data_IF_936254302916
#
_entry.id   IF_936254302916
#
_cell.length_a   1.000
_cell.length_b   1.000
_cell.length_c   1.000
_cell.angle_alpha   90.00
_cell.angle_beta   90.00
_cell.angle_gamma   90.00
#
_symmetry.space_group_name_H-M   'P 1'
#
loop_
_entity.id
_entity.type
_entity.pdbx_description
1 polymer ?
#
# COMPACT_ATOMS: atom_id res chain seq x y z
N UNK A 1 -1.00 46.43 80.02
CA UNK A 1 0.30 46.59 80.03
C UNK A 1 1.19 45.71 78.38
N UNK A 2 2.33 46.86 78.17
CA UNK A 2 3.14 46.61 77.73
C UNK A 2 3.87 45.15 77.79
N UNK A 3 4.65 44.55 76.71
CA UNK A 3 5.47 44.91 75.47
C UNK A 3 6.00 43.28 74.68
N UNK A 4 5.88 43.51 73.67
CA UNK A 4 7.20 42.78 72.93
C UNK A 4 7.65 41.44 73.25
N UNK A 5 7.67 41.00 71.66
CA UNK A 5 8.98 40.58 70.96
C UNK A 5 8.38 39.57 69.57
N UNK A 6 9.11 40.40 68.68
CA UNK A 6 9.82 39.02 67.36
C UNK A 6 9.09 38.04 66.71
N UNK A 7 9.06 37.82 65.38
CA UNK A 7 9.48 38.49 64.08
C UNK A 7 9.11 37.79 62.92
N UNK A 8 9.29 38.21 61.80
CA UNK A 8 8.86 38.00 60.80
C UNK A 8 9.85 36.66 60.56
N UNK A 9 9.12 35.86 59.64
CA UNK A 9 9.64 34.85 58.16
C UNK A 9 8.49 34.55 57.44
N UNK A 10 8.32 35.34 56.50
CA UNK A 10 7.07 35.33 55.10
C UNK A 10 7.57 34.13 54.32
N UNK A 11 7.13 33.14 54.37
CA UNK A 11 7.99 32.00 53.58
C UNK A 11 6.35 31.69 52.54
N UNK A 12 6.62 31.69 51.06
CA UNK A 12 6.18 31.72 49.91
C UNK A 12 5.04 30.46 49.78
N UNK A 13 3.62 30.27 50.06
CA UNK A 13 3.05 29.12 49.18
C UNK A 13 2.19 29.42 47.71
N UNK A 14 2.53 29.53 46.77
CA UNK A 14 2.19 30.27 45.91
C UNK A 14 2.91 29.84 44.32
N UNK A 15 2.80 28.50 43.66
CA UNK A 15 3.16 28.63 42.38
C UNK A 15 3.87 27.10 42.14
N UNK A 16 2.92 26.41 40.97
CA UNK A 16 3.46 25.92 39.73
C UNK A 16 2.75 24.35 40.41
N UNK A 17 1.67 24.21 40.03
CA UNK A 17 1.09 22.98 39.39
C UNK A 17 0.86 23.47 37.91
N UNK A 18 2.38 22.83 37.38
CA UNK A 18 2.97 23.02 35.70
C UNK A 18 1.87 21.18 35.07
N UNK A 19 0.79 21.49 34.39
CA UNK A 19 0.55 20.70 34.08
C UNK A 19 1.29 19.87 32.92
N UNK A 20 1.71 19.31 33.05
CA UNK A 20 2.75 18.74 31.24
C UNK A 20 1.57 18.00 31.19
N UNK A 21 0.46 18.30 30.09
CA UNK A 21 -0.16 18.29 28.80
C UNK A 21 1.05 17.53 28.07
N UNK A 22 1.18 16.05 28.29
CA UNK A 22 2.06 15.38 27.11
C UNK A 22 0.89 15.23 25.81
N UNK A 23 0.83 16.26 25.27
CA UNK A 23 0.03 15.91 23.95
C UNK A 23 0.53 14.67 22.94
N UNK A 24 0.09 13.13 23.35
CA UNK A 24 0.41 12.29 22.57
C UNK A 24 -0.63 13.14 21.17
N UNK A 25 0.37 13.40 19.94
CA UNK A 25 -0.72 13.76 18.92
C UNK A 25 -0.72 11.96 18.20
N UNK A 26 -1.69 11.29 18.88
CA UNK A 26 -1.72 10.00 18.18
C UNK A 26 -2.31 9.51 17.12
N UNK A 27 -1.49 9.26 15.90
CA UNK A 27 -1.88 9.45 14.73
C UNK A 27 -3.22 8.78 14.62
N UNK A 28 -4.27 9.67 14.06
CA UNK A 28 -4.93 8.74 13.80
C UNK A 28 -4.89 7.84 12.55
N UNK A 29 -5.37 6.69 12.90
CA UNK A 29 -4.45 5.15 12.50
C UNK A 29 -6.00 4.88 11.31
N UNK A 30 -6.01 5.23 10.29
CA UNK A 30 -7.15 4.63 9.06
C UNK A 30 -6.70 2.94 9.43
N UNK A 31 -7.60 2.59 9.46
CA UNK A 31 -7.80 0.79 9.71
C UNK A 31 -8.90 0.18 8.92
N UNK A 32 -8.39 -0.67 7.24
CA UNK A 32 -9.65 -1.50 6.88
C UNK A 32 -8.65 -2.41 5.15
N UNK A 33 -9.78 -3.27 5.14
CA UNK A 33 -9.79 -3.74 4.09
C UNK A 33 -10.65 -4.37 2.90
N UNK A 34 -10.36 -4.61 1.65
CA UNK A 34 -11.92 -5.09 1.09
C UNK A 34 -12.25 -6.26 1.57
N UNK A 35 -13.60 -6.64 1.72
CA UNK A 35 -14.39 -7.84 2.50
C UNK A 35 -15.14 -8.38 1.20
N UNK A 36 -16.01 -7.52 0.42
CA UNK A 36 -16.72 -8.18 -0.61
C UNK A 36 -16.07 -7.08 -2.54
N UNK A 37 -15.02 -7.98 -2.86
CA UNK A 37 -14.78 -9.64 -2.64
C UNK A 37 -13.51 -9.00 -1.83
N UNK A 38 -13.41 -10.45 -0.85
CA UNK A 38 -12.31 -10.18 0.25
C UNK A 38 -11.00 -10.07 -0.71
N UNK A 39 -10.05 -9.34 0.29
CA UNK A 39 -8.61 -9.41 0.32
C UNK A 39 -7.89 -10.65 -0.04
N UNK A 40 -6.54 -10.64 -0.25
CA UNK A 40 -5.56 -11.18 0.13
C UNK A 40 -5.55 -11.38 1.59
N UNK A 41 -5.47 -10.17 2.66
CA UNK A 41 -5.20 -10.05 3.91
C UNK A 41 -6.52 -10.41 4.39
N UNK A 42 -7.33 -10.15 4.30
CA UNK A 42 -8.74 -10.02 4.98
C UNK A 42 -9.49 -11.98 5.05
N UNK A 43 -9.34 -12.51 3.63
CA UNK A 43 -9.03 -13.80 3.38
C UNK A 43 -8.17 -14.63 4.72
N UNK A 44 -7.08 -14.39 4.61
CA UNK A 44 -6.17 -15.43 5.25
C UNK A 44 -5.87 -14.89 6.67
N UNK A 45 -6.53 -13.45 7.23
CA UNK A 45 -7.30 -13.77 8.41
C UNK A 45 -8.26 -14.21 8.72
N UNK A 46 -9.23 -14.45 8.00
CA UNK A 46 -10.49 -15.40 7.86
C UNK A 46 -10.39 -16.65 7.98
N UNK A 47 -9.33 -17.15 7.32
CA UNK A 47 -8.91 -19.02 7.82
C UNK A 47 -8.18 -19.04 8.78
N UNK A 48 -8.33 -18.05 9.70
CA UNK A 48 -7.02 -18.07 10.94
C UNK A 48 -5.41 -18.61 10.55
N UNK A 49 -5.09 -17.08 11.34
CA UNK A 49 -3.80 -16.86 11.07
C UNK A 49 -3.00 -17.98 11.83
N UNK A 50 -3.01 -18.83 12.75
CA UNK A 50 -2.62 -19.86 13.64
C UNK A 50 -2.37 -21.30 12.72
N UNK A 51 -3.50 -20.96 11.97
CA UNK A 51 -3.73 -23.14 11.49
C UNK A 51 -4.27 -22.80 10.20
N UNK A 52 -4.22 -21.89 9.08
CA UNK A 52 -4.67 -21.66 7.92
C UNK A 52 -5.07 -22.94 7.17
N UNK A 53 -6.14 -23.22 6.91
CA UNK A 53 -6.71 -24.28 6.05
C UNK A 53 -6.31 -23.83 4.57
N UNK A 54 -6.39 -23.09 3.68
CA UNK A 54 -6.48 -22.46 2.70
C UNK A 54 -4.67 -22.63 2.00
N UNK A 55 -3.78 -23.54 0.96
CA UNK A 55 -2.98 -23.25 0.85
C UNK A 55 -1.80 -22.03 0.24
N UNK A 56 -2.79 -21.09 -0.22
CA UNK A 56 -2.26 -19.86 -0.47
C UNK A 56 -2.08 -19.33 0.60
N UNK A 57 -3.00 -19.01 1.84
CA UNK A 57 -2.56 -18.57 3.29
C UNK A 57 -1.41 -19.20 4.32
N UNK A 58 -1.40 -20.25 4.17
CA UNK A 58 -0.35 -21.49 4.80
C UNK A 58 1.20 -21.09 4.17
N UNK A 59 1.13 -20.72 2.85
CA UNK A 59 2.36 -19.70 1.93
C UNK A 59 2.27 -18.54 2.79
N UNK A 60 1.32 -17.66 2.68
CA UNK A 60 1.70 -16.21 2.96
C UNK A 60 2.34 -16.31 4.04
N UNK A 61 1.89 -17.46 5.22
CA UNK A 61 2.11 -17.18 7.39
C UNK A 61 3.48 -17.63 6.28
N UNK A 62 3.95 -18.75 6.02
CA UNK A 62 5.29 -19.38 5.84
C UNK A 62 6.27 -18.30 5.61
N UNK A 63 5.81 -17.34 4.59
CA UNK A 63 6.72 -16.04 3.95
C UNK A 63 6.87 -14.91 4.72
N UNK A 64 5.31 -14.46 5.20
CA UNK A 64 5.48 -13.23 6.16
C UNK A 64 5.36 -12.83 7.36
N UNK A 65 4.96 -14.33 7.67
CA UNK A 65 4.61 -14.45 9.13
C UNK A 65 3.21 -14.09 9.81
N UNK A 66 2.65 -14.60 11.08
CA UNK A 66 0.84 -14.59 11.53
C UNK A 66 0.79 -13.09 11.56
N UNK A 67 1.61 -12.38 12.48
CA UNK A 67 1.66 -11.00 13.07
C UNK A 67 0.71 -10.20 11.41
N UNK A 68 0.94 -10.04 10.75
CA UNK A 68 0.74 -9.05 9.11
C UNK A 68 -0.69 -9.46 8.97
N UNK A 69 -1.30 -11.01 9.32
CA UNK A 69 -2.85 -11.48 9.19
C UNK A 69 -3.43 -10.97 10.09
N UNK A 70 -2.73 -10.77 11.73
CA UNK A 70 -3.98 -9.59 12.77
C UNK A 70 -3.79 -8.64 12.59
N UNK A 71 -2.83 -8.16 11.58
CA UNK A 71 -3.21 -6.36 11.31
C UNK A 71 -3.61 -6.68 9.94
N UNK A 72 -4.01 -7.64 9.54
CA UNK A 72 -4.29 -7.26 7.80
C UNK A 72 -6.00 -5.89 7.70
N UNK A 73 -5.99 -4.87 8.18
CA UNK A 73 -6.31 -3.51 8.03
C UNK A 73 -5.40 -2.69 8.00
N UNK A 74 -3.90 -2.97 7.84
CA UNK A 74 -2.95 -1.84 7.99
C UNK A 74 -2.18 -2.20 7.01
N UNK A 75 -2.78 -3.00 5.96
CA UNK A 75 -1.61 -2.73 4.50
C UNK A 75 -1.78 -1.52 3.60
N UNK A 76 -1.10 -0.29 4.71
CA UNK A 76 -0.68 1.06 4.44
C UNK A 76 0.33 1.39 3.68
N UNK A 77 0.37 2.62 3.66
CA UNK A 77 1.73 3.53 3.30
C UNK A 77 1.44 4.91 4.33
N UNK A 78 1.63 5.41 4.94
CA UNK A 78 1.49 6.62 5.93
C UNK A 78 1.69 8.28 5.43
N UNK A 79 2.37 7.84 4.14
CA UNK A 79 2.64 9.04 3.60
C UNK A 79 2.65 8.78 2.20
N UNK A 80 1.72 8.41 1.49
CA UNK A 80 1.18 7.72 0.51
C UNK A 80 1.03 9.24 -0.34
N UNK A 81 -0.06 9.76 -0.09
CA UNK A 81 -0.13 11.11 -0.68
C UNK A 81 -0.10 10.96 -2.41
N UNK A 82 -0.95 10.15 -2.53
CA UNK A 82 -1.50 9.91 -4.19
C UNK A 82 -0.22 8.94 -5.23
N UNK A 83 0.72 9.30 -4.51
CA UNK A 83 1.97 8.92 -5.36
C UNK A 83 2.29 7.12 -5.22
N UNK A 84 1.18 6.46 -5.58
CA UNK A 84 1.10 4.68 -5.33
C UNK A 84 1.90 4.18 -6.41
N UNK A 85 2.22 4.51 -7.79
CA UNK A 85 2.87 3.86 -8.86
C UNK A 85 4.12 4.44 -8.85
N UNK A 86 4.65 5.50 -8.21
CA UNK A 86 6.42 5.87 -7.69
C UNK A 86 6.55 5.27 -6.40
N UNK A 87 5.75 4.97 -5.31
CA UNK A 87 6.37 4.50 -4.09
C UNK A 87 6.25 2.89 -3.81
N UNK A 88 5.66 2.36 -4.33
CA UNK A 88 5.20 0.81 -4.87
C UNK A 88 6.04 0.17 -5.93
N UNK A 89 6.97 -0.56 -5.55
CA UNK A 89 7.85 -1.28 -6.87
C UNK A 89 6.72 -2.24 -7.76
N UNK A 90 6.71 -2.70 -8.43
CA UNK A 90 5.90 -4.14 -9.30
C UNK A 90 6.69 -5.19 -8.56
N UNK A 91 5.87 -6.23 -8.58
CA UNK A 91 5.87 -7.58 -7.89
C UNK A 91 5.65 -7.23 -6.31
N UNK A 92 5.52 -5.92 -5.76
CA UNK A 92 5.05 -5.56 -4.33
C UNK A 92 4.17 -4.90 -4.34
N UNK A 93 2.56 -4.61 -5.28
CA UNK A 93 1.39 -3.78 -4.45
C UNK A 93 0.39 -4.68 -3.87
N UNK A 94 0.60 -5.77 -3.28
CA UNK A 94 -0.32 -6.27 -2.71
C UNK A 94 -0.08 -6.62 -1.31
N UNK A 95 1.46 -5.88 -0.87
CA UNK A 95 2.10 -5.69 0.00
C UNK A 95 1.95 -4.34 0.49
N UNK A 96 2.11 -3.49 -0.52
CA UNK A 96 2.10 -1.69 -0.66
C UNK A 96 4.01 -1.71 -0.23
N UNK A 97 4.32 -2.11 -0.71
CA UNK A 97 6.09 -2.40 -0.15
C UNK A 97 6.24 -2.69 0.85
N UNK A 98 5.59 -3.13 1.35
CA UNK A 98 6.10 -3.12 3.07
C UNK A 98 6.15 -5.00 3.26
N UNK A 99 7.65 -4.71 3.51
CA UNK A 99 8.48 -6.03 4.05
C UNK A 99 7.24 -7.18 4.79
N UNK A 100 6.53 -6.36 5.72
CA UNK A 100 5.65 -7.58 6.91
C UNK A 100 4.77 -8.40 6.26
N UNK A 101 4.36 -7.72 4.80
CA UNK A 101 3.10 -8.30 4.19
C UNK A 101 3.54 -8.11 2.83
N UNK A 102 5.55 -9.09 2.71
CA UNK A 102 5.34 -9.79 1.51
C UNK A 102 4.75 -11.11 1.25
N UNK A 103 3.84 -11.76 2.05
CA UNK A 103 3.50 -13.04 2.12
C UNK A 103 2.15 -12.61 1.28
N UNK A 104 1.83 -11.12 0.88
CA UNK A 104 0.40 -11.38 0.24
C UNK A 104 0.65 -11.18 -1.52
N UNK A 105 2.01 -10.69 -1.96
CA UNK A 105 2.59 -10.75 -3.25
C UNK A 105 3.07 -12.04 -3.94
N UNK A 106 2.75 -12.81 -3.30
CA UNK A 106 3.12 -14.51 -3.41
C UNK A 106 2.37 -14.59 -4.84
N UNK A 107 3.14 -15.15 -6.18
CA UNK A 107 2.16 -15.06 -7.13
C UNK A 107 2.05 -16.56 -7.57
N UNK A 108 0.50 -16.99 -6.85
CA UNK A 108 0.54 -18.33 -7.09
C UNK A 108 -1.27 -18.65 -8.01
N UNK A 109 -1.48 -19.06 -8.47
CA UNK A 109 -2.94 -19.54 -9.34
C UNK A 109 -3.96 -19.94 -8.53
N UNK A 110 -3.76 -20.34 -6.77
CA UNK A 110 -4.75 -21.15 -6.51
C UNK A 110 -5.16 -19.90 -5.13
N UNK A 111 -4.90 -18.81 -5.00
CA UNK A 111 -5.33 -18.07 -4.49
C UNK A 111 -6.62 -18.16 -4.57
N UNK A 112 -8.09 -18.45 -3.45
CA UNK A 112 -9.13 -18.42 -3.84
C UNK A 112 -10.29 -17.20 -4.65
N UNK A 113 -10.82 -17.45 -5.32
CA UNK A 113 -11.34 -16.40 -6.60
C UNK A 113 -12.73 -16.32 -5.57
N UNK A 114 -13.37 -14.90 -6.01
CA UNK A 114 -14.50 -14.63 -6.13
C UNK A 114 -15.00 -14.92 -7.28
N UNK A 115 -16.28 -15.12 -7.51
CA UNK A 115 -16.63 -15.62 -8.99
C UNK A 115 -17.79 -14.05 -8.86
N UNK A 116 -17.60 -13.23 -10.16
CA UNK A 116 -18.00 -12.26 -10.35
C UNK A 116 -19.01 -12.76 -11.80
N UNK A 117 -19.96 -11.75 -11.99
CA UNK A 117 -20.62 -11.98 -13.34
C UNK A 117 -19.64 -11.15 -14.49
N UNK A 118 -20.01 -11.21 -16.12
CA UNK A 118 -18.91 -10.80 -16.92
C UNK A 118 -19.23 -9.37 -16.92
N UNK A 119 -20.61 -8.91 -16.65
CA UNK A 119 -20.60 -7.25 -16.67
C UNK A 119 -22.33 -7.26 -15.40
N UNK A 120 -22.36 -5.73 -15.41
CA UNK A 120 -23.45 -5.48 -14.50
C UNK A 120 -23.09 -4.49 -13.72
N UNK A 121 -24.15 -4.46 -12.80
CA UNK A 121 -23.42 -3.36 -11.19
C UNK A 121 -22.81 -4.93 -10.50
N UNK A 122 -22.13 -4.76 -9.56
CA UNK A 122 -22.01 -5.27 -8.43
C UNK A 122 -21.52 -4.33 -7.33
N UNK A 123 -21.79 -4.94 -5.94
CA UNK A 123 -22.19 -4.06 -4.55
C UNK A 123 -20.40 -4.41 -3.86
N UNK A 124 -19.61 -3.87 -3.78
CA UNK A 124 -18.20 -3.84 -3.50
C UNK A 124 -18.61 -3.34 -1.88
N UNK A 125 -17.66 -4.06 -0.49
CA UNK A 125 -17.43 -3.50 0.17
C UNK A 125 -16.42 -3.71 0.71
N UNK A 126 -16.21 -2.23 1.48
CA UNK A 126 -14.24 -2.31 2.02
C UNK A 126 -14.63 -2.14 3.77
N UNK A 127 -14.05 -3.39 4.65
CA UNK A 127 -14.54 -3.20 6.07
C UNK A 127 -13.55 -1.84 6.44
N UNK A 128 -13.81 -1.30 7.04
CA UNK A 128 -13.39 0.00 7.87
C UNK A 128 -13.34 0.14 9.25
N UNK A 129 -12.31 -0.56 9.96
CA UNK A 129 -12.35 -0.84 10.94
C UNK A 129 -12.01 0.61 12.13
N UNK A 130 -11.09 1.50 11.60
CA UNK A 130 -11.51 3.15 12.12
C UNK A 130 -11.98 3.74 10.42
N UNK A 131 -13.11 4.10 10.78
CA UNK A 131 -13.41 5.02 9.10
C UNK A 131 -12.49 6.34 9.31
N UNK A 132 -12.46 7.09 8.08
CA UNK A 132 -11.33 8.23 7.68
C UNK A 132 -11.98 8.83 6.10
N UNK A 133 -12.00 9.96 5.75
CA UNK A 133 -12.25 10.69 4.83
C UNK A 133 -11.33 10.33 3.87
N UNK A 134 -12.23 10.16 2.54
CA UNK A 134 -11.32 9.56 1.37
C UNK A 134 -11.95 9.25 0.32
N UNK A 135 -11.35 8.37 -0.91
CA UNK A 135 -11.76 7.86 -2.09
C UNK A 135 -11.15 6.26 -2.09
N UNK A 136 -12.04 5.58 -2.74
CA UNK A 136 -11.58 4.32 -3.20
C UNK A 136 -11.71 3.97 -4.33
N UNK A 137 -10.69 3.71 -5.01
CA UNK A 137 -10.50 3.67 -6.50
C UNK A 137 -10.26 2.36 -6.39
N UNK A 138 -11.22 1.38 -7.35
CA UNK A 138 -10.92 -0.11 -7.81
C UNK A 138 -10.36 -0.05 -9.55
N UNK A 139 -9.32 -0.66 -9.50
CA UNK A 139 -8.39 -1.30 -10.70
C UNK A 139 -8.74 -2.25 -10.86
N UNK A 140 -8.61 -3.01 -12.26
CA UNK A 140 -8.77 -4.49 -13.05
C UNK A 140 -7.57 -4.50 -13.59
N UNK A 141 -6.52 -5.86 -13.57
CA UNK A 141 -5.83 -6.56 -14.17
C UNK A 141 -6.68 -6.60 -15.48
N UNK A 142 -5.07 -6.62 -16.45
CA UNK A 142 -5.61 -6.41 -18.15
C UNK A 142 -5.83 -7.88 -18.43
N UNK A 143 -6.05 -8.03 -19.65
CA UNK A 143 -6.89 -9.35 -19.98
C UNK A 143 -5.32 -9.90 -20.50
N UNK A 144 -5.08 -11.50 -20.58
CA UNK A 144 -4.32 -12.30 -20.43
C UNK A 144 -2.72 -12.12 -19.21
N UNK A 145 -3.80 -11.55 -18.00
CA UNK A 145 -2.96 -11.64 -16.40
C UNK A 145 -2.82 -12.93 -16.13
N UNK A 146 -1.68 -13.24 -15.97
CA UNK A 146 -0.64 -14.60 -15.44
C UNK A 146 -0.91 -14.59 -13.68
N UNK A 147 -1.37 -14.76 -12.85
CA UNK A 147 -0.93 -14.91 -11.20
C UNK A 147 -0.39 -15.79 -10.90
N UNK A 148 0.42 -16.80 -11.82
CA UNK A 148 1.71 -17.32 -11.03
C UNK A 148 2.73 -16.33 -11.63
N UNK A 149 2.95 -14.76 -12.15
CA UNK A 149 3.48 -14.05 -12.24
C UNK A 149 3.56 -12.86 -10.91
N UNK A 150 4.46 -12.32 -10.25
CA UNK A 150 4.45 -11.22 -9.69
C UNK A 150 3.63 -9.79 -10.18
N UNK A 151 2.50 -9.70 -9.70
CA UNK A 151 2.16 -8.23 -10.14
C UNK A 151 2.63 -7.37 -10.46
N UNK A 152 1.99 -6.38 -11.47
CA UNK A 152 2.79 -4.93 -11.90
C UNK A 152 2.31 -4.21 -12.37
N UNK A 153 2.29 -2.74 -12.02
CA UNK A 153 1.80 -1.65 -12.45
C UNK A 153 1.02 -1.50 -13.72
N UNK A 154 1.72 -2.30 -14.46
CA UNK A 154 1.51 -2.52 -16.07
C UNK A 154 0.68 -3.71 -16.26
N UNK A 155 0.03 -4.44 -15.21
CA UNK A 155 -0.43 -5.67 -15.33
C UNK A 155 -2.28 -4.68 -15.19
N UNK A 156 -2.21 -4.14 -14.51
CA UNK A 156 -3.29 -2.82 -14.22
C UNK A 156 -4.37 -2.63 -15.53
N UNK A 157 -5.48 -2.24 -15.66
CA UNK A 157 -5.44 -1.09 -16.50
C UNK A 157 -5.40 0.43 -15.90
N UNK A 158 -4.60 1.26 -16.75
CA UNK A 158 -4.17 2.50 -16.36
C UNK A 158 -5.61 3.49 -15.92
N UNK A 159 -6.49 3.04 -15.78
CA UNK A 159 -7.53 4.12 -14.93
C UNK A 159 -8.59 2.74 -14.28
N UNK A 160 -9.14 3.26 -13.42
CA UNK A 160 -10.15 2.74 -12.49
C UNK A 160 -11.15 2.25 -12.86
N UNK A 161 -11.65 1.82 -12.64
CA UNK A 161 -13.05 1.14 -13.65
C UNK A 161 -14.09 1.41 -12.68
N UNK A 162 -13.78 1.86 -11.06
CA UNK A 162 -14.50 2.44 -10.27
C UNK A 162 -14.04 3.60 -9.02
N UNK A 163 -14.98 4.68 -9.11
CA UNK A 163 -13.84 5.96 -8.05
C UNK A 163 -15.30 6.14 -7.16
N UNK A 164 -15.26 5.53 -5.95
CA UNK A 164 -16.28 6.37 -4.66
C UNK A 164 -15.28 7.26 -4.13
N UNK A 165 -16.04 8.81 -3.88
CA UNK A 165 -15.12 9.62 -2.69
C UNK A 165 -16.35 10.24 -1.43
N UNK A 166 -15.64 9.42 -0.60
CA UNK A 166 -16.75 9.56 0.36
C UNK A 166 -17.79 8.89 0.32
N UNK A 167 -17.61 7.46 0.08
CA UNK A 167 -18.55 6.46 0.07
C UNK A 167 -19.25 6.34 1.40
N UNK A 168 -20.67 5.71 1.30
CA UNK A 168 -21.38 5.68 2.67
C UNK A 168 -20.79 4.67 3.43
N UNK A 169 -20.69 4.74 4.46
CA UNK A 169 -20.20 3.81 5.79
C UNK A 169 -22.05 2.64 5.96
N UNK A 170 -22.14 1.76 5.93
CA UNK A 170 -23.00 1.42 6.69
C UNK A 170 -22.06 0.18 7.47
N UNK A 171 -22.95 -0.92 8.72
CA UNK A 171 -22.62 -1.78 9.10
C UNK A 171 -20.78 -2.08 8.93
N UNK A 172 -19.87 -1.01 9.60
CA UNK A 172 -18.89 -0.81 9.87
C UNK A 172 -18.34 -1.32 8.20
N UNK A 173 -18.41 -0.79 6.80
CA UNK A 173 -18.00 -0.94 5.57
C UNK A 173 -18.42 -0.14 4.57
N UNK A 174 -17.29 0.54 3.98
CA UNK A 174 -17.74 1.31 3.03
C UNK A 174 -18.58 0.65 1.56
N UNK A 175 -19.86 1.37 1.32
CA UNK A 175 -20.68 0.36 -0.07
C UNK A 175 -20.31 1.16 -1.16
N UNK A 176 -19.57 0.70 -2.06
CA UNK A 176 -19.57 1.09 -3.41
C UNK A 176 -19.82 -0.42 -4.27
N UNK A 177 -21.23 1.21 -5.40
CA UNK A 177 -22.06 0.46 -6.29
C UNK A 177 -21.56 0.81 -7.47
N UNK A 178 -20.50 -0.32 -7.72
CA UNK A 178 -19.61 -0.32 -9.27
C UNK A 178 -21.01 -0.88 -10.39
N UNK A 179 -20.20 -0.24 -11.46
CA UNK A 179 -20.24 -1.47 -12.90
C UNK A 179 -19.07 -2.00 -12.84
N UNK A 180 -19.24 -2.87 -13.23
CA UNK A 180 -18.03 -4.16 -14.10
C UNK A 180 -17.54 -3.67 -15.37
N UNK A 181 -16.14 -3.68 -15.43
CA UNK A 181 -15.76 -4.00 -16.71
C UNK A 181 -16.03 -4.62 -17.87
N UNK A 182 -16.56 -3.73 -19.25
CA UNK A 182 -16.93 -4.55 -19.94
C UNK A 182 -15.68 -5.80 -20.54
N UNK A 183 -15.95 -7.18 -20.72
CA UNK A 183 -14.74 -7.96 -21.80
C UNK A 183 -13.84 -8.79 -20.46
N UNK A 184 -13.85 -8.45 -19.56
CA UNK A 184 -12.93 -9.38 -18.58
C UNK A 184 -13.77 -10.45 -18.23
N UNK A 185 -12.70 -11.91 -18.68
CA UNK A 185 -13.69 -13.07 -18.87
C UNK A 185 -12.10 -13.77 -17.77
N UNK A 186 -13.18 -14.79 -17.13
CA UNK A 186 -11.58 -15.63 -16.37
C UNK A 186 -11.31 -15.14 -14.78
N UNK A 187 -9.49 -15.38 -14.89
CA UNK A 187 -9.50 -14.97 -13.65
C UNK A 187 -8.53 -13.70 -13.54
N UNK A 188 -8.75 -12.85 -12.72
CA UNK A 188 -7.93 -11.38 -12.30
C UNK A 188 -8.16 -11.22 -11.31
N UNK A 189 -7.74 -9.73 -10.98
CA UNK A 189 -7.11 -9.24 -9.31
C UNK A 189 -7.95 -7.73 -9.86
N UNK A 190 -8.79 -7.89 -8.69
CA UNK A 190 -9.24 -6.17 -8.32
C UNK A 190 -7.89 -5.51 -7.42
N UNK A 191 -7.41 -4.27 -7.68
CA UNK A 191 -6.57 -3.75 -7.09
C UNK A 191 -7.14 -2.67 -5.87
N UNK A 192 -7.34 -2.42 -5.09
CA UNK A 192 -8.14 -1.36 -4.38
C UNK A 192 -7.00 -0.33 -3.84
N UNK A 193 -7.29 1.16 -3.79
CA UNK A 193 -6.43 1.97 -3.31
C UNK A 193 -7.28 2.62 -2.50
N UNK A 194 -7.56 3.31 -1.41
CA UNK A 194 -7.73 3.79 -0.53
C UNK A 194 -6.91 5.21 0.07
N UNK A 195 -7.28 6.25 -1.08
CA UNK A 195 -6.67 7.52 -0.40
C UNK A 195 -7.58 8.35 0.39
N UNK A 196 -6.88 8.27 1.62
CA UNK A 196 -7.11 9.40 2.51
C UNK A 196 -7.27 11.04 2.54
N UNK A 197 -8.08 12.01 2.30
CA UNK A 197 -8.27 13.02 2.29
C UNK A 197 -8.25 13.97 3.66
N UNK A 198 -8.23 13.30 4.40
CA UNK A 198 -7.86 14.04 5.69
C UNK A 198 -6.12 13.87 6.02
N UNK A 199 -5.64 13.07 5.10
CA UNK A 199 -3.82 12.46 6.07
C UNK A 199 -3.57 12.27 4.17
N UNK A 200 -2.14 11.99 4.23
CA UNK A 200 -1.52 10.93 3.13
C UNK A 200 -1.28 9.97 3.01
N UNK A 201 -1.73 9.26 4.15
CA UNK A 201 -1.81 8.25 4.25
C UNK A 201 -2.89 7.44 2.99
N UNK A 202 -2.47 6.05 3.10
CA UNK A 202 -3.47 5.02 1.82
C UNK A 202 -2.83 3.86 2.16
N UNK A 203 -3.99 3.34 2.01
CA UNK A 203 -4.87 1.66 2.35
C UNK A 203 -4.46 1.12 0.75
N UNK A 204 -4.38 -0.25 0.67
CA UNK A 204 -4.07 -1.22 -0.47
C UNK A 204 -4.55 -2.46 -0.83
N UNK A 205 -5.34 -3.06 -1.06
CA UNK A 205 -5.68 -3.96 -1.07
C UNK A 205 -6.12 -5.38 -2.67
N UNK A 206 -5.54 -6.00 -2.58
CA UNK A 206 -5.80 -7.39 -3.57
C UNK A 206 -7.00 -8.58 -3.43
N UNK A 207 -7.65 -8.30 -4.31
CA UNK A 207 -8.99 -9.47 -4.56
C UNK A 207 -8.79 -10.19 -5.45
N UNK A 208 -8.58 -11.61 -5.10
CA UNK A 208 -8.77 -11.92 -6.64
C UNK A 208 -10.06 -12.55 -6.62
N UNK A 209 -10.45 -12.56 -8.18
CA UNK A 209 -11.30 -12.78 -8.71
C UNK A 209 -12.19 -13.67 -9.91
N UNK A 210 -12.71 -13.76 -10.24
CA UNK A 210 -13.17 -14.83 -11.99
C UNK A 210 -14.15 -13.98 -12.37
N UNK A 211 -14.29 -13.30 -13.62
CA UNK A 211 -15.40 -13.16 -14.58
C UNK A 211 -16.29 -14.09 -15.55
N UNK A 212 -17.51 -14.10 -15.66
CA UNK A 212 -18.20 -14.71 -16.27
C UNK A 212 -18.17 -15.93 -16.49
N UNK A 213 -18.35 -16.87 -14.99
CA UNK A 213 -18.72 -17.84 -14.20
C UNK A 213 -19.95 -17.38 -13.34
N UNK A 214 -21.67 -17.23 -13.72
CA UNK A 214 -22.62 -16.58 -12.80
C UNK A 214 -22.75 -17.62 -11.81
N UNK A 215 -22.54 -16.53 -10.68
CA UNK A 215 -23.09 -17.43 -9.70
C UNK A 215 -22.42 -16.40 -8.34
N UNK A 216 -23.44 -15.80 -7.72
CA UNK A 216 -22.53 -15.51 -6.47
C UNK A 216 -22.58 -16.04 -5.60
N UNK A 217 -21.58 -16.89 -5.86
CA UNK A 217 -20.95 -17.65 -4.15
C UNK A 217 -19.42 -17.16 -3.56
N UNK A 218 -19.37 -16.74 -2.41
CA UNK A 218 -18.06 -16.88 -2.43
C UNK A 218 -16.66 -17.09 -2.49
N UNK A 219 -15.73 -16.73 -1.93
CA UNK A 219 -14.69 -17.28 -2.65
C UNK A 219 -14.15 -18.98 -2.43
N UNK A 220 -14.50 -19.40 -3.69
CA UNK A 220 -14.34 -21.08 -3.99
C UNK A 220 -13.05 -21.70 -4.15
N UNK A 221 -12.35 -22.26 -3.11
CA UNK A 221 -11.35 -22.84 -3.13
C UNK A 221 -11.25 -23.49 -4.72
N UNK A 222 -10.23 -23.49 -5.34
CA UNK A 222 -9.67 -24.25 -6.58
C UNK A 222 -10.39 -25.83 -6.49
N UNK A 223 -10.29 -26.98 -7.39
CA UNK A 223 -10.63 -27.97 -7.06
C UNK A 223 -9.69 -28.97 -6.83
N UNK A 224 -9.30 -29.21 -5.94
CA UNK A 224 -8.73 -30.58 -5.54
C UNK A 224 -8.22 -31.23 -6.46
N UNK A 225 -6.64 -31.17 -6.52
CA UNK A 225 -6.02 -31.88 -7.88
C UNK A 225 -6.35 -33.17 -7.84
N UNK A 226 -7.30 -34.01 -9.00
CA UNK A 226 -7.53 -35.48 -8.94
C UNK A 226 -6.47 -36.36 -8.34
N UNK A 227 -7.09 -37.49 -7.09
CA UNK A 227 -5.88 -37.98 -6.88
C UNK A 227 -5.26 -39.01 -7.87
N UNK A 228 -3.87 -38.68 -8.25
CA UNK A 228 -3.05 -39.71 -9.21
C UNK A 228 -3.21 -40.95 -8.50
N UNK A 229 -4.04 -42.09 -9.28
CA UNK A 229 -3.75 -43.43 -8.99
C UNK A 229 -2.95 -44.35 -8.50
N UNK A 230 -2.53 -44.46 -7.28
CA UNK A 230 -1.62 -44.95 -6.50
C UNK A 230 -1.75 -46.70 -7.57
N UNK A 231 -0.06 -46.49 -7.69
CA UNK A 231 -0.07 -48.27 -8.21
C UNK A 231 -0.41 -49.33 -7.21
N UNK A 232 -1.27 -49.99 -8.05
CA UNK A 232 -2.01 -51.26 -7.51
C UNK A 232 -1.16 -51.87 -6.56
N UNK A 233 -0.97 -52.62 -5.64
CA UNK A 233 -0.02 -53.72 -5.02
C UNK A 233 -0.63 -55.00 -5.65
N UNK A 234 1.09 -55.26 -6.14
CA UNK A 234 1.06 -56.80 -6.75
C UNK A 234 0.79 -57.81 -5.16
N UNK A 235 -0.22 -58.38 -5.44
CA UNK A 235 -0.43 -59.09 -4.40
C UNK A 235 0.68 -60.47 -4.15
N UNK A 236 1.23 -60.60 -2.54
CA UNK A 236 1.66 -62.13 -2.93
C UNK A 236 0.72 -63.28 -2.48
N UNK A 237 1.02 -64.28 -3.17
CA UNK A 237 0.25 -66.07 -2.81
C UNK A 237 0.25 -66.22 -1.66
N UNK A 238 -0.44 -66.48 -1.21
CA UNK A 238 0.28 -67.42 0.53
C UNK A 238 0.57 -68.67 0.11
N UNK A 239 1.30 -68.86 1.17
CA UNK A 239 2.15 -70.61 1.45
C UNK A 239 3.04 -70.21 2.75
N UNK A 240 2.17 -70.58 4.07
CA UNK A 240 2.59 -71.45 5.13
C UNK A 240 4.13 -71.49 5.50
N UNK A 241 4.21 -71.46 7.04
CA UNK A 241 5.25 -72.63 8.02
C UNK A 241 6.34 -71.83 8.23
N UNK A 242 6.03 -72.40 9.88
CA UNK A 242 7.19 -72.90 10.89
C UNK A 242 8.58 -71.87 11.32
N UNK A 243 8.26 -71.94 12.43
CA UNK A 243 10.09 -72.12 12.78
C UNK A 243 10.64 -70.77 13.71
N UNK A 244 10.40 -70.60 15.43
CA UNK A 244 11.14 -69.38 16.21
C UNK A 244 12.89 -69.29 16.03
N UNK A 245 13.02 -68.29 16.38
CA UNK A 245 14.22 -68.14 17.41
C UNK A 245 14.70 -66.89 17.49
N UNK A 246 14.62 -66.70 18.71
CA UNK A 246 15.36 -65.90 19.66
C UNK A 246 16.67 -65.30 18.91
N UNK A 247 17.65 -63.55 18.90
CA UNK A 247 18.75 -63.75 19.76
C UNK A 247 18.70 -61.81 19.58
N UNK A 248 19.58 -61.30 20.27
CA UNK A 248 19.63 -59.71 20.30
C UNK A 248 21.41 -59.37 19.90
N UNK A 249 21.22 -58.11 20.26
CA UNK A 249 22.25 -57.23 20.55
C UNK A 249 22.77 -56.64 18.99
N UNK A 250 23.37 -55.59 18.70
CA UNK A 250 23.96 -54.84 19.72
C UNK A 250 24.97 -54.37 18.73
N UNK A 251 25.32 -53.04 18.54
CA UNK A 251 26.69 -52.19 18.64
C UNK A 251 27.12 -52.02 17.28
N UNK A 252 27.92 -51.36 16.43
CA UNK A 252 29.04 -50.83 15.64
C UNK A 252 29.45 -49.30 14.94
N UNK A 253 29.95 -48.68 16.02
CA UNK A 253 30.64 -47.21 15.60
C UNK A 253 31.49 -47.70 14.79
N UNK A 254 31.97 -46.06 14.32
CA UNK A 254 33.10 -46.05 13.29
C UNK A 254 33.46 -45.32 12.07
N UNK A 255 33.86 -43.74 11.78
CA UNK A 255 34.50 -43.18 12.32
C UNK A 255 35.49 -42.52 11.72
N UNK A 256 35.75 -41.24 11.07
CA UNK A 256 36.88 -40.34 10.71
C UNK A 256 37.79 -40.45 9.34
N UNK A 257 37.33 -39.47 8.24
CA UNK A 257 38.42 -38.29 8.97
C UNK A 257 39.25 -37.89 7.61
N UNK A 258 39.22 -36.79 7.59
CA UNK A 258 40.52 -35.85 7.26
C UNK A 258 40.68 -35.38 6.03
N UNK A 259 41.17 -34.24 5.39
CA UNK A 259 42.07 -33.99 4.04
C UNK A 259 41.43 -33.02 3.62
N UNK A 260 41.93 -31.22 3.46
CA UNK A 260 43.06 -30.46 3.75
C UNK A 260 43.44 -30.05 2.66
N UNK A 261 43.20 -28.67 2.54
CA UNK A 261 44.31 -27.76 1.86
C UNK A 261 43.96 -27.52 0.56
N UNK A 262 43.79 -25.94 -0.20
CA UNK A 262 44.83 -24.98 0.06
C UNK A 262 45.36 -24.52 -1.11
N UNK A 263 45.30 -23.13 -1.21
CA UNK A 263 45.88 -22.11 -2.73
C UNK A 263 45.28 -21.94 -3.78
N UNK A 264 45.02 -20.76 -4.61
CA UNK A 264 45.47 -19.37 -4.37
C UNK A 264 45.58 -18.87 -5.59
N UNK A 265 45.73 -17.37 -5.89
CA UNK A 265 45.84 -17.01 -7.07
C UNK A 265 44.79 -16.28 -7.71
N UNK A 266 44.44 -15.10 -8.28
CA UNK A 266 45.04 -13.70 -8.42
C UNK A 266 45.12 -13.69 -10.17
N UNK A 267 44.38 -12.51 -10.32
CA UNK A 267 44.29 -12.33 -12.29
C UNK A 267 43.81 -11.13 -12.61
N UNK A 268 44.16 -10.14 -12.30
CA UNK A 268 44.00 -8.79 -12.73
C UNK A 268 44.36 -7.94 -13.57
N UNK A 269 43.37 -7.57 -14.88
CA UNK A 269 44.32 -7.45 -16.27
C UNK A 269 43.43 -6.30 -16.86
N UNK A 270 43.34 -5.01 -16.55
CA UNK A 270 43.25 -3.45 -17.13
C UNK A 270 43.76 -3.31 -18.74
N UNK A 271 42.94 -3.15 -19.95
CA UNK A 271 43.97 -2.03 -20.17
C UNK A 271 42.97 -1.69 -22.19
N UNK A 272 43.08 -1.00 -22.69
CA UNK A 272 42.03 0.15 -23.17
C UNK A 272 41.48 0.36 -24.54
N UNK A 273 40.70 1.24 -25.07
CA UNK A 273 40.44 1.41 -26.53
C UNK A 273 39.47 2.49 -26.75
N UNK A 274 39.67 3.90 -26.86
CA UNK A 274 39.11 4.61 -26.96
C UNK A 274 38.39 4.68 -28.59
N UNK A 275 37.86 5.68 -29.06
CA UNK A 275 37.68 6.08 -30.24
C UNK A 275 36.16 7.13 -30.66
N UNK A 276 36.67 8.20 -30.56
CA UNK A 276 35.38 9.87 -30.75
C UNK A 276 35.11 10.15 -31.98
N UNK A 277 33.59 10.71 -32.05
CA UNK A 277 33.60 11.79 -33.28
C UNK A 277 32.49 11.43 -34.31
N UNK A 278 31.56 12.14 -34.62
CA UNK A 278 30.64 12.22 -35.52
C UNK A 278 29.26 12.78 -35.26
N UNK A 279 29.01 13.84 -34.83
CA UNK A 279 27.86 14.68 -35.03
C UNK A 279 26.84 14.32 -36.20
N UNK A 280 25.67 14.93 -36.18
CA UNK A 280 24.75 14.34 -36.97
C UNK A 280 23.24 14.93 -36.88
N UNK A 281 22.96 16.44 -36.23
CA UNK A 281 21.61 16.80 -35.93
C UNK A 281 19.88 16.29 -36.12
N UNK A 282 19.85 15.69 -35.11
CA UNK A 282 18.13 16.30 -35.50
C UNK A 282 17.38 16.93 -34.18
N UNK A 283 16.86 17.75 -34.20
CA UNK A 283 16.08 18.46 -32.66
C UNK A 283 15.58 17.55 -32.29
N UNK A 284 16.20 17.72 -31.21
CA UNK A 284 15.58 17.46 -29.46
C UNK A 284 14.94 18.29 -28.81
N UNK A 285 13.46 18.35 -29.48
CA UNK A 285 12.29 18.59 -28.84
C UNK A 285 11.87 17.95 -28.01
N UNK A 286 12.17 16.60 -27.84
CA UNK A 286 11.97 15.56 -27.54
C UNK A 286 12.29 15.09 -26.22
N UNK A 287 13.53 15.66 -26.31
CA UNK A 287 14.29 15.46 -24.57
C UNK A 287 13.78 16.48 -23.48
N UNK A 288 13.25 17.33 -23.71
CA UNK A 288 12.47 18.52 -22.58
C UNK A 288 11.08 17.96 -22.36
N UNK A 289 10.64 16.96 -22.58
CA UNK A 289 8.92 16.46 -22.25
C UNK A 289 9.37 15.05 -20.99
N UNK A 290 10.38 14.83 -20.70
CA UNK A 290 10.88 13.82 -19.43
C UNK A 290 10.43 14.94 -18.23
N UNK A 291 9.20 14.06 -17.57
CA UNK A 291 8.92 14.06 -16.24
C UNK A 291 8.26 15.55 -15.90
N UNK A 292 7.20 15.96 -16.53
CA UNK A 292 6.65 17.05 -15.59
C UNK A 292 5.66 16.28 -15.36
N UNK A 293 5.58 15.68 -14.27
CA UNK A 293 4.19 15.03 -13.28
C UNK A 293 4.33 15.88 -11.73
N UNK A 294 3.46 16.77 -12.24
CA UNK A 294 3.49 18.00 -10.56
C UNK A 294 2.19 17.88 -10.05
N UNK A 295 1.64 16.88 -8.95
CA UNK A 295 0.81 17.05 -8.85
C UNK A 295 0.23 17.90 -7.66
N UNK A 296 -0.98 18.48 -7.23
CA UNK A 296 -1.42 19.90 -6.33
C UNK A 296 -2.80 19.50 -5.66
N UNK A 297 -2.82 20.03 -4.46
CA UNK A 297 -3.97 19.88 -3.61
C UNK A 297 -3.96 21.12 -3.03
N UNK A 298 -5.39 21.64 -2.29
CA UNK A 298 -5.55 22.81 -1.61
C UNK A 298 -6.33 22.18 -0.44
N UNK A 299 -6.02 22.26 1.05
CA UNK A 299 -7.34 22.15 2.01
C UNK A 299 -7.17 23.43 3.02
N UNK A 300 -8.79 23.37 3.32
CA UNK A 300 -9.63 22.73 2.71
C UNK A 300 -9.80 23.14 1.59
N UNK A 301 -10.74 22.45 0.45
CA UNK A 301 -10.34 22.66 -0.85
C UNK A 301 -11.76 24.16 -0.78
N UNK A 302 -12.81 24.48 0.01
CA UNK A 302 -13.63 25.94 0.36
C UNK A 302 -12.64 26.65 1.64
N UNK A 303 -12.61 28.01 1.53
CA UNK A 303 -11.95 28.46 2.75
C UNK A 303 -13.05 29.74 2.69
N UNK A 304 -13.47 30.52 3.83
CA UNK A 304 -13.47 31.68 4.36
C UNK A 304 -12.24 32.76 3.93
N UNK A 305 -12.63 33.86 4.20
CA UNK A 305 -11.78 34.87 3.84
C UNK A 305 -11.01 34.77 5.36
N UNK A 306 -9.85 35.37 5.22
CA UNK A 306 -8.86 35.26 6.48
C UNK A 306 -8.74 33.74 6.78
N UNK A 307 -9.40 32.91 6.24
CA UNK A 307 -9.13 31.32 6.58
C UNK A 307 -7.54 30.88 5.99
N UNK A 308 -7.14 29.57 6.85
CA UNK A 308 -5.89 29.08 6.41
C UNK A 308 -6.47 28.38 5.63
N UNK A 309 -5.39 28.00 4.20
CA UNK A 309 -5.48 27.03 3.47
C UNK A 309 -3.94 26.23 3.36
N UNK A 310 -3.65 25.28 3.32
CA UNK A 310 -2.87 23.95 3.22
C UNK A 310 -2.67 23.95 1.44
N UNK A 311 -1.37 24.30 1.15
CA UNK A 311 -1.46 24.06 -0.65
C UNK A 311 -0.26 22.70 -0.65
N UNK A 312 -0.82 21.34 -1.13
CA UNK A 312 0.60 20.71 -0.90
C UNK A 312 0.21 20.11 -2.40
N UNK A 313 1.98 20.29 -2.71
CA UNK A 313 2.48 19.49 -3.97
C UNK A 313 3.47 18.29 -4.31
N UNK A 314 3.60 17.67 -5.37
CA UNK A 314 4.18 16.45 -5.57
C UNK A 314 5.16 17.11 -6.86
N UNK A 315 6.67 17.79 -7.04
CA UNK A 315 7.08 17.53 -7.74
C UNK A 315 7.79 16.98 -8.37
N UNK A 316 7.69 15.83 -8.81
CA UNK A 316 8.36 14.78 -8.99
C UNK A 316 9.31 14.41 -8.78
N UNK A 317 9.82 14.27 -7.37
CA UNK A 317 11.24 14.42 -7.09
C UNK A 317 11.96 15.37 -6.75
N UNK A 318 11.78 17.05 -7.58
CA UNK A 318 11.76 18.24 -7.15
C UNK A 318 11.44 18.79 -6.38
N UNK A 319 11.97 20.18 -6.23
CA UNK A 319 11.44 20.90 -4.87
C UNK A 319 10.50 21.91 -5.82
N UNK A 320 9.03 22.38 -4.85
CA UNK A 320 8.57 23.65 -5.39
C UNK A 320 8.94 24.81 -5.21
N UNK A 321 9.35 25.50 -6.25
CA UNK A 321 9.68 26.82 -5.85
C UNK A 321 8.89 27.78 -5.32
N UNK A 322 7.63 27.70 -6.44
CA UNK A 322 6.46 29.12 -6.46
C UNK A 322 5.18 28.46 -5.74
N UNK A 323 4.08 29.51 -5.08
CA UNK A 323 2.85 28.74 -5.16
C UNK A 323 2.48 30.34 -5.20
N UNK A 324 1.46 30.24 -6.35
CA UNK A 324 0.79 31.69 -6.16
C UNK A 324 -1.11 31.22 -6.36
N UNK A 325 -1.37 32.21 -6.34
CA UNK A 325 -2.67 31.77 -6.67
C UNK A 325 -3.31 33.56 -6.26
N UNK A 326 -4.29 34.34 -6.90
CA UNK A 326 -5.23 35.59 -6.40
C UNK A 326 -6.08 35.73 -5.25
N UNK A 327 -6.15 34.41 -4.88
CA UNK A 327 -6.98 34.51 -3.46
C UNK A 327 -6.05 34.58 -2.28
N UNK A 328 -4.50 34.71 -2.37
CA UNK A 328 -3.72 34.46 -1.41
C UNK A 328 -3.39 35.77 -1.02
N UNK A 329 -3.53 36.31 0.31
CA UNK A 329 -2.57 37.52 0.72
C UNK A 329 -0.86 37.78 0.39
N UNK A 330 -0.37 36.83 0.21
CA UNK A 330 0.84 36.97 -0.02
C UNK A 330 1.49 35.64 -1.02
N UNK A 331 1.97 35.80 -2.34
CA UNK A 331 2.83 35.18 -2.58
C UNK A 331 4.20 33.95 -1.89
N UNK A 332 4.04 33.17 -1.93
CA UNK A 332 5.03 32.25 -1.05
C UNK A 332 6.16 32.13 -2.08
N UNK A 333 7.63 32.71 -1.97
CA UNK A 333 8.26 31.72 -2.16
C UNK A 333 9.00 30.29 -1.30
N UNK A 334 9.77 29.10 -1.46
CA UNK A 334 10.03 28.23 -1.05
C UNK A 334 11.46 28.32 -1.11
N UNK A 335 12.03 27.90 1.07
CA UNK A 335 13.41 27.66 0.44
C UNK A 335 13.34 26.36 0.02
N UNK A 336 14.83 26.24 -0.38
CA UNK A 336 14.99 24.47 -0.83
C UNK A 336 14.98 23.53 0.25
N UNK A 337 13.96 22.81 0.60
CA UNK A 337 13.68 21.73 1.27
C UNK A 337 14.08 20.56 0.18
N UNK A 338 14.44 19.20 0.58
CA UNK A 338 14.49 18.15 -0.30
C UNK A 338 13.36 17.31 0.36
N UNK A 339 12.57 16.76 -0.67
CA UNK A 339 11.10 16.07 -0.32
C UNK A 339 10.02 16.50 -0.11
N UNK A 340 8.88 16.85 -1.32
CA UNK A 340 7.73 16.32 -1.14
C UNK A 340 7.12 16.65 0.06
N UNK A 341 6.40 17.46 0.41
CA UNK A 341 5.70 18.47 0.49
C UNK A 341 5.79 19.85 1.33
N UNK A 342 5.53 20.54 0.92
CA UNK A 342 5.58 22.20 1.67
C UNK A 342 4.38 22.53 2.82
N UNK A 343 4.44 22.61 4.02
CA UNK A 343 3.49 23.06 4.22
C UNK A 343 3.21 24.76 5.53
N UNK A 344 3.63 25.52 4.93
CA UNK A 344 2.80 26.93 5.92
C UNK A 344 1.42 26.70 5.48
N UNK A 345 0.99 27.10 6.57
CA UNK A 345 -0.77 27.68 6.22
C UNK A 345 -0.65 28.99 5.36
N UNK A 346 -1.02 28.91 4.51
CA UNK A 346 -1.65 30.03 2.79
C UNK A 346 -2.79 31.46 3.55
N UNK A 347 -2.42 32.19 4.08
CA UNK A 347 -4.03 32.88 4.07
C UNK A 347 -4.59 33.75 3.00
N UNK A 348 -5.50 33.33 3.38
CA UNK A 348 -6.74 33.60 2.60
C UNK A 348 -6.90 35.45 2.59
N UNK A 349 -6.96 36.07 1.84
CA UNK A 349 -6.43 37.45 1.63
C UNK A 349 -8.31 38.23 2.05
N UNK A 350 -7.90 38.81 3.28
CA UNK A 350 -9.53 39.74 3.40
C UNK A 350 -10.20 40.41 2.49
N UNK A 351 -9.46 40.73 1.48
CA UNK A 351 -10.50 41.32 0.20
C UNK A 351 -10.42 40.28 -0.76
N UNK A 352 -10.60 39.29 -0.84
CA UNK A 352 -10.64 38.61 -1.71
C UNK A 352 -12.46 38.00 -1.73
N UNK A 353 -12.71 38.43 -2.70
CA UNK A 353 -13.98 38.04 -3.27
C UNK A 353 -14.64 36.33 -3.00
N UNK A 354 -15.98 36.21 -2.51
CA UNK A 354 -16.46 34.95 -2.97
C UNK A 354 -16.48 34.35 -4.56
N UNK A 355 -15.80 33.14 -4.42
CA UNK A 355 -15.58 32.84 -5.90
C UNK A 355 -14.40 31.87 -6.16
N UNK A 356 -14.38 30.76 -7.54
CA UNK A 356 -13.13 30.20 -7.54
C UNK A 356 -11.46 30.70 -7.87
N UNK A 357 -10.27 30.35 -7.11
CA UNK A 357 -9.44 31.27 -8.08
C UNK A 357 -8.46 29.59 -8.39
N UNK A 358 -7.42 30.15 -9.34
CA UNK A 358 -6.60 28.94 -9.36
C UNK A 358 -5.35 29.14 -8.61
N UNK A 359 -4.79 28.18 -8.29
CA UNK A 359 -3.80 28.01 -7.33
C UNK A 359 -2.89 26.88 -8.21
N UNK A 360 -1.55 27.73 -8.61
CA UNK A 360 -0.46 27.32 -9.43
C UNK A 360 0.62 27.15 -8.51
N UNK A 361 1.55 25.99 -8.77
CA UNK A 361 2.54 25.39 -8.08
C UNK A 361 3.40 25.05 -8.87
N UNK A 362 4.90 26.14 -9.00
CA UNK A 362 6.09 25.97 -9.80
C UNK A 362 7.16 24.88 -9.16
N UNK A 363 7.63 24.35 -10.16
CA UNK A 363 8.62 23.05 -9.54
C UNK A 363 10.02 23.24 -10.46
N UNK A 364 11.18 23.26 -9.36
CA UNK A 364 12.87 23.64 -9.95
C UNK A 364 12.73 22.46 -11.01
N UNK A 365 12.10 21.43 -11.28
CA UNK A 365 12.44 21.10 -12.62
C UNK A 365 11.47 21.37 -13.77
N UNK A 366 11.01 22.61 -13.60
CA UNK A 366 10.03 23.31 -14.80
C UNK A 366 8.78 22.86 -14.87
N UNK A 367 8.26 22.20 -13.45
CA UNK A 367 7.30 21.33 -13.57
C UNK A 367 6.28 22.59 -13.10
N UNK A 368 4.83 22.23 -13.67
CA UNK A 368 3.49 23.40 -13.28
C UNK A 368 2.31 22.69 -12.46
N UNK A 369 1.93 22.46 -11.78
CA UNK A 369 0.81 21.82 -11.25
C UNK A 369 -0.51 22.49 -11.07
N UNK A 370 -1.61 22.18 -11.14
CA UNK A 370 -2.76 23.32 -10.96
C UNK A 370 -3.77 22.96 -10.25
N UNK A 371 -4.41 23.54 -9.51
CA UNK A 371 -5.91 23.05 -8.90
C UNK A 371 -6.15 24.11 -8.45
N UNK A 372 -7.69 24.40 -7.93
CA UNK A 372 -8.84 25.42 -7.34
C UNK A 372 -9.24 25.08 -5.69
N UNK A 373 -8.95 26.73 -5.35
CA UNK A 373 -9.28 27.28 -4.27
C UNK A 373 -10.89 27.97 -4.45
N UNK A 374 -12.03 27.32 -3.57
CA UNK A 374 -13.28 28.23 -3.69
C UNK A 374 -13.18 29.20 -2.19
N UNK A 375 -13.20 30.39 -2.73
CA UNK A 375 -13.28 31.05 -1.31
C UNK A 375 -14.81 31.50 -1.30
N UNK A 376 -15.46 31.31 0.07
CA UNK A 376 -16.95 31.09 0.84
C UNK A 376 -16.69 32.84 1.40
N UNK A 377 -17.83 33.08 0.39
CA UNK A 377 -18.00 34.55 1.32
C UNK A 377 -17.91 35.30 2.80
#
# INVERSE_FOLDING_TARGET
MNVRRMALVTALVGGSSVLITVATAGGAYAHGSMQNPPSRSWLCYQDRPESPSLAACKAAVATGGKQALYDWHEVNIANAAGRHRSIIPDGRLCSAGRDKYKGLDLARADWPVTRLPASGRHTFTFRATAPHKGSLELYVTKDGYDPAKPLKWSDLEAEPFHVATEPRLANGAYVMEATLPKGKRGRHLIYTIWQRSDSPEAFYACSDVRFGEGGSTGPTAPPAPTPTPAPSPSGPGGGGNGGGHDHGGGHGDHGGGHGGGGHGGGGNGGGPGGGNGGSGGSTDAAAVLRNITAGVGVQPAKARREGLVTVTAVCGGSKVTKVVSPAFAKQTNAAPVPTTAWFPPLMVGAKTRAGRYPVTVHCANGGVARTTLTVTG
#
